data_IF_445398072104
#
_entry.id   IF_445398072104
#
_cell.length_a   1.000
_cell.length_b   1.000
_cell.length_c   1.000
_cell.angle_alpha   90.00
_cell.angle_beta   90.00
_cell.angle_gamma   90.00
#
_symmetry.space_group_name_H-M   'P 1'
#
loop_
_entity.id
_entity.type
_entity.pdbx_description
1 polymer ?
2 non-polymer ?
3 non-polymer ?
4 non-polymer ?
5 water ?
#
# COMPACT_ATOMS: atom_id res chain seq x y z
N UNK A 23 19.05 14.04 17.11
CA UNK A 23 18.09 14.51 16.10
C UNK A 23 18.75 15.02 14.80
N UNK A 24 18.05 14.86 13.68
CA UNK A 24 18.50 15.37 12.40
C UNK A 24 17.85 16.72 12.11
N UNK A 25 18.43 17.48 11.18
CA UNK A 25 17.75 18.68 10.73
C UNK A 25 16.31 18.31 10.37
N UNK A 26 16.17 17.26 9.57
CA UNK A 26 14.90 16.84 8.99
C UNK A 26 13.85 16.47 10.04
N UNK A 27 14.30 15.84 11.12
CA UNK A 27 13.42 15.50 12.24
C UNK A 27 12.84 16.76 12.87
N UNK A 28 13.72 17.73 13.16
CA UNK A 28 13.27 18.99 13.77
C UNK A 28 12.20 19.68 12.92
N UNK A 29 12.46 19.77 11.62
CA UNK A 29 11.51 20.42 10.70
C UNK A 29 10.15 19.74 10.72
N UNK A 30 10.13 18.40 10.57
CA UNK A 30 8.85 17.69 10.47
C UNK A 30 8.14 17.70 11.81
N UNK A 31 8.91 17.60 12.88
CA UNK A 31 8.35 17.67 14.23
C UNK A 31 7.68 19.03 14.48
N UNK A 32 8.35 20.10 14.06
CA UNK A 32 7.85 21.45 14.29
C UNK A 32 6.76 21.92 13.32
N UNK A 33 6.48 21.13 12.28
CA UNK A 33 5.54 21.55 11.25
C UNK A 33 4.07 21.55 11.68
N UNK A 34 3.20 22.13 10.86
CA UNK A 34 1.76 22.02 11.09
C UNK A 34 1.23 20.99 10.10
N UNK A 35 0.19 20.26 10.52
CA UNK A 35 -0.32 19.18 9.69
C UNK A 35 -1.66 19.61 9.09
N UNK A 36 -1.65 19.95 7.79
CA UNK A 36 -2.85 20.37 7.07
C UNK A 36 -3.96 19.37 7.26
N UNK A 37 -5.18 19.75 6.90
CA UNK A 37 -6.32 18.86 6.97
C UNK A 37 -6.21 17.76 5.92
N UNK A 38 -7.04 16.74 6.03
CA UNK A 38 -7.06 15.70 5.02
C UNK A 38 -7.51 16.31 3.72
N UNK A 39 -8.49 17.22 3.81
CA UNK A 39 -9.04 17.82 2.60
C UNK A 39 -7.98 18.64 1.89
N UNK A 40 -7.27 19.44 2.66
CA UNK A 40 -6.20 20.28 2.15
C UNK A 40 -5.12 19.43 1.47
N UNK A 41 -4.94 18.21 1.98
CA UNK A 41 -3.90 17.31 1.51
C UNK A 41 -4.41 16.37 0.43
N UNK A 42 -5.73 16.27 0.32
CA UNK A 42 -6.34 15.62 -0.82
C UNK A 42 -6.19 14.12 -0.75
N UNK A 43 -5.76 13.64 0.40
CA UNK A 43 -5.43 12.24 0.55
C UNK A 43 -6.67 11.37 0.70
N UNK A 44 -7.85 11.90 0.39
CA UNK A 44 -9.08 11.11 0.49
C UNK A 44 -9.62 10.73 -0.86
N UNK A 45 -8.99 11.27 -1.90
CA UNK A 45 -9.46 11.02 -3.26
C UNK A 45 -8.73 9.82 -3.83
N UNK A 46 -9.48 8.86 -4.35
CA UNK A 46 -8.86 7.74 -5.02
C UNK A 46 -7.90 8.16 -6.13
N UNK A 47 -8.08 9.36 -6.66
CA UNK A 47 -7.27 9.81 -7.79
C UNK A 47 -6.08 10.62 -7.33
N UNK A 48 -5.84 10.60 -6.02
CA UNK A 48 -4.68 11.28 -5.43
C UNK A 48 -3.37 11.05 -6.21
N UNK A 49 -2.48 12.03 -6.14
CA UNK A 49 -1.17 11.90 -6.76
C UNK A 49 -0.10 12.69 -6.01
N UNK A 50 1.15 12.23 -6.12
CA UNK A 50 2.22 12.73 -5.26
C UNK A 50 3.33 13.41 -6.03
N UNK A 51 3.22 13.51 -7.35
CA UNK A 51 4.34 14.00 -8.16
C UNK A 51 4.81 15.41 -7.74
N UNK A 52 3.88 16.26 -7.32
CA UNK A 52 4.24 17.63 -6.95
C UNK A 52 4.67 17.78 -5.48
N UNK A 53 4.61 16.70 -4.73
CA UNK A 53 4.91 16.75 -3.31
C UNK A 53 6.38 16.58 -3.04
N UNK A 54 6.86 17.28 -2.01
CA UNK A 54 8.22 17.13 -1.51
C UNK A 54 8.21 15.99 -0.51
N UNK A 55 9.39 15.49 -0.18
CA UNK A 55 9.48 14.46 0.86
C UNK A 55 8.76 14.90 2.10
N UNK A 56 9.05 16.11 2.56
CA UNK A 56 8.40 16.63 3.76
C UNK A 56 6.88 16.55 3.67
N UNK A 57 6.33 17.00 2.55
CA UNK A 57 4.87 16.95 2.39
C UNK A 57 4.30 15.53 2.43
N UNK A 58 5.09 14.54 2.04
CA UNK A 58 4.61 13.18 2.13
C UNK A 58 4.60 12.76 3.61
N UNK A 59 5.65 13.17 4.31
CA UNK A 59 5.75 12.96 5.74
C UNK A 59 4.52 13.47 6.48
N UNK A 60 4.05 14.64 6.08
CA UNK A 60 2.92 15.25 6.74
C UNK A 60 1.65 14.54 6.36
N UNK A 61 1.56 14.17 5.09
CA UNK A 61 0.43 13.40 4.61
C UNK A 61 0.31 12.14 5.40
N UNK A 62 1.46 11.55 5.70
CA UNK A 62 1.45 10.31 6.43
C UNK A 62 1.00 10.52 7.87
N UNK A 63 1.52 11.55 8.52
CA UNK A 63 1.04 11.85 9.85
C UNK A 63 -0.45 12.10 9.84
N UNK A 64 -0.92 12.79 8.81
CA UNK A 64 -2.34 13.08 8.73
C UNK A 64 -3.16 11.79 8.66
N UNK A 65 -2.58 10.76 8.04
CA UNK A 65 -3.30 9.50 7.87
C UNK A 65 -3.48 8.78 9.20
N UNK A 66 -2.42 8.75 9.99
CA UNK A 66 -2.50 8.12 11.29
C UNK A 66 -3.47 8.87 12.14
N UNK A 67 -3.45 10.20 12.03
CA UNK A 67 -4.24 11.04 12.90
C UNK A 67 -5.72 10.89 12.61
N UNK A 68 -6.10 10.91 11.34
CA UNK A 68 -7.52 10.85 10.98
C UNK A 68 -8.13 9.47 11.09
N UNK A 69 -7.27 8.47 11.19
CA UNK A 69 -7.73 7.10 11.37
C UNK A 69 -7.89 6.77 12.85
N UNK A 70 -7.48 7.70 13.70
CA UNK A 70 -7.66 7.61 15.15
C UNK A 70 -6.57 6.82 15.79
N UNK A 71 -5.48 6.65 15.06
CA UNK A 71 -4.39 5.81 15.52
C UNK A 71 -3.54 6.49 16.58
N UNK A 72 -3.32 7.80 16.44
CA UNK A 72 -2.51 8.51 17.42
C UNK A 72 -3.26 8.58 18.76
N UNK A 73 -4.53 8.89 18.66
CA UNK A 73 -5.45 8.86 19.78
C UNK A 73 -5.47 7.53 20.53
N UNK A 74 -6.06 6.52 19.90
CA UNK A 74 -6.30 5.23 20.53
C UNK A 74 -5.07 4.45 21.00
N UNK A 75 -3.88 4.93 20.69
CA UNK A 75 -2.67 4.17 21.02
C UNK A 75 -1.56 5.08 21.53
N UNK A 76 -1.94 6.31 21.83
CA UNK A 76 -1.07 7.23 22.56
C UNK A 76 0.33 7.29 21.95
N UNK A 77 0.41 7.69 20.68
CA UNK A 77 1.71 7.83 20.03
C UNK A 77 2.29 9.23 20.26
N UNK A 78 3.48 9.27 20.85
CA UNK A 78 4.20 10.53 20.97
C UNK A 78 4.61 11.05 19.59
N UNK A 79 4.26 12.30 19.34
CA UNK A 79 4.54 12.97 18.08
C UNK A 79 5.97 12.75 17.57
N UNK A 80 6.97 12.94 18.43
CA UNK A 80 8.36 12.78 18.00
C UNK A 80 8.64 11.34 17.58
N UNK A 81 7.95 10.42 18.22
CA UNK A 81 8.16 9.01 17.93
C UNK A 81 7.58 8.68 16.57
N UNK A 82 6.31 9.02 16.37
CA UNK A 82 5.70 8.87 15.06
C UNK A 82 6.58 9.45 13.93
N UNK A 83 6.99 10.70 14.09
CA UNK A 83 7.78 11.39 13.06
C UNK A 83 9.07 10.65 12.78
N UNK A 84 9.72 10.22 13.86
CA UNK A 84 11.00 9.55 13.74
C UNK A 84 10.76 8.22 13.00
N UNK A 85 9.64 7.58 13.33
CA UNK A 85 9.30 6.32 12.71
C UNK A 85 9.15 6.47 11.21
N UNK A 86 8.45 7.52 10.80
CA UNK A 86 8.26 7.84 9.39
C UNK A 86 9.55 8.23 8.68
N UNK A 87 10.36 9.07 9.28
CA UNK A 87 11.62 9.39 8.63
C UNK A 87 12.43 8.12 8.43
N UNK A 88 12.28 7.19 9.36
CA UNK A 88 13.02 5.95 9.29
C UNK A 88 12.52 5.11 8.14
N UNK A 89 11.21 4.99 8.06
CA UNK A 89 10.67 4.13 7.04
C UNK A 89 11.13 4.68 5.70
N UNK A 90 10.94 5.97 5.53
CA UNK A 90 11.30 6.64 4.29
C UNK A 90 12.77 6.46 3.95
N UNK A 91 13.62 6.55 4.97
CA UNK A 91 15.07 6.46 4.81
C UNK A 91 15.46 5.10 4.28
N UNK A 92 14.67 4.08 4.63
CA UNK A 92 15.00 2.71 4.28
C UNK A 92 14.36 2.23 2.99
N UNK A 93 13.86 3.15 2.19
CA UNK A 93 13.60 2.83 0.81
C UNK A 93 14.78 3.38 0.05
N UNK A 94 15.10 2.80 -1.11
CA UNK A 94 16.20 3.29 -1.95
C UNK A 94 15.72 4.27 -3.03
N UNK A 95 16.28 5.48 -3.05
CA UNK A 95 15.91 6.47 -4.07
C UNK A 95 16.34 6.02 -5.48
N UNK A 96 17.49 5.34 -5.54
CA UNK A 96 18.03 4.83 -6.80
C UNK A 96 17.15 3.80 -7.55
N UNK A 97 16.06 3.36 -6.92
CA UNK A 97 15.14 2.42 -7.55
C UNK A 97 13.93 3.16 -8.11
N UNK A 98 13.69 3.05 -9.41
CA UNK A 98 12.75 3.91 -10.11
C UNK A 98 11.29 3.86 -9.61
N UNK A 99 10.75 2.66 -9.45
CA UNK A 99 9.38 2.56 -9.00
C UNK A 99 9.26 2.18 -7.53
N UNK A 100 9.87 1.06 -7.17
CA UNK A 100 9.69 0.51 -5.83
C UNK A 100 10.50 1.30 -4.81
N UNK A 101 9.94 2.42 -4.37
CA UNK A 101 10.62 3.30 -3.43
C UNK A 101 9.60 3.94 -2.53
N UNK A 102 10.06 4.83 -1.66
CA UNK A 102 9.18 5.51 -0.74
C UNK A 102 7.89 6.02 -1.40
N UNK A 103 7.98 6.60 -2.60
CA UNK A 103 6.79 7.17 -3.19
C UNK A 103 5.73 6.11 -3.44
N UNK A 104 6.17 4.92 -3.80
CA UNK A 104 5.24 3.82 -4.04
C UNK A 104 4.61 3.35 -2.74
N UNK A 105 5.44 3.29 -1.70
CA UNK A 105 4.97 2.90 -0.38
C UNK A 105 3.98 3.93 0.13
N UNK A 106 4.30 5.18 -0.12
CA UNK A 106 3.46 6.29 0.30
C UNK A 106 2.12 6.23 -0.38
N UNK A 107 2.13 5.95 -1.69
CA UNK A 107 0.89 5.79 -2.44
C UNK A 107 0.05 4.60 -2.04
N UNK A 108 0.71 3.48 -1.77
CA UNK A 108 0.02 2.32 -1.26
C UNK A 108 -0.77 2.65 -0.01
N UNK A 109 -0.12 3.32 0.95
CA UNK A 109 -0.80 3.74 2.18
C UNK A 109 -1.93 4.74 1.95
N UNK A 110 -1.69 5.73 1.09
CA UNK A 110 -2.72 6.70 0.76
C UNK A 110 -3.93 5.99 0.16
N UNK A 111 -3.68 5.03 -0.73
CA UNK A 111 -4.80 4.27 -1.25
C UNK A 111 -5.51 3.44 -0.17
N UNK A 112 -4.74 2.92 0.79
CA UNK A 112 -5.33 2.25 1.93
C UNK A 112 -6.27 3.22 2.66
N UNK A 113 -5.73 4.37 2.97
CA UNK A 113 -6.49 5.41 3.63
C UNK A 113 -7.81 5.70 2.91
N UNK A 114 -7.71 5.96 1.60
CA UNK A 114 -8.88 6.32 0.85
C UNK A 114 -9.89 5.20 0.87
N UNK A 115 -9.42 3.96 0.78
CA UNK A 115 -10.33 2.81 0.80
C UNK A 115 -10.95 2.66 2.18
N UNK A 116 -10.27 3.17 3.20
CA UNK A 116 -10.82 3.12 4.56
C UNK A 116 -11.88 4.21 4.78
N UNK A 117 -11.56 5.43 4.37
CA UNK A 117 -12.47 6.57 4.55
C UNK A 117 -13.47 6.67 3.41
N UNK A 118 -13.03 7.16 2.26
CA UNK A 118 -13.91 7.28 1.10
C UNK A 118 -14.53 5.93 0.71
N UNK A 119 -13.74 4.87 0.78
CA UNK A 119 -14.21 3.53 0.43
C UNK A 119 -15.09 2.89 1.49
N UNK A 120 -15.26 3.59 2.61
CA UNK A 120 -16.13 3.15 3.69
C UNK A 120 -15.82 1.71 4.14
N UNK A 121 -14.54 1.45 4.40
CA UNK A 121 -14.08 0.12 4.80
C UNK A 121 -13.66 0.12 6.28
N UNK A 122 -13.28 1.30 6.76
CA UNK A 122 -13.00 1.53 8.17
C UNK A 122 -13.97 0.82 9.11
N UNK A 123 -15.26 0.91 8.79
CA UNK A 123 -16.32 0.44 9.68
C UNK A 123 -16.57 -1.06 9.56
N UNK A 124 -15.75 -1.74 8.77
CA UNK A 124 -15.84 -3.20 8.69
C UNK A 124 -14.70 -3.86 9.46
N UNK A 125 -13.80 -3.04 10.01
CA UNK A 125 -12.56 -3.53 10.61
C UNK A 125 -12.33 -2.98 12.03
N UNK A 126 -11.45 -3.66 12.78
CA UNK A 126 -11.07 -3.23 14.12
C UNK A 126 -9.94 -2.23 14.04
N UNK A 127 -9.87 -1.35 15.03
CA UNK A 127 -8.74 -0.43 15.16
C UNK A 127 -7.43 -1.13 14.92
N UNK A 128 -7.26 -2.31 15.48
CA UNK A 128 -5.98 -2.98 15.40
C UNK A 128 -5.67 -3.42 13.97
N UNK A 129 -6.70 -3.90 13.27
CA UNK A 129 -6.52 -4.25 11.87
C UNK A 129 -6.06 -3.03 11.08
N UNK A 130 -6.68 -1.89 11.36
CA UNK A 130 -6.41 -0.68 10.62
C UNK A 130 -5.00 -0.21 10.86
N UNK A 131 -4.64 -0.17 12.13
CA UNK A 131 -3.31 0.24 12.54
C UNK A 131 -2.30 -0.60 11.77
N UNK A 132 -2.57 -1.89 11.75
CA UNK A 132 -1.72 -2.88 11.12
C UNK A 132 -1.64 -2.71 9.61
N UNK A 133 -2.80 -2.50 8.98
CA UNK A 133 -2.84 -2.28 7.54
C UNK A 133 -2.07 -1.03 7.13
N UNK A 134 -2.15 0.02 7.95
CA UNK A 134 -1.49 1.24 7.56
C UNK A 134 0.02 1.06 7.63
N UNK A 135 0.49 0.45 8.70
CA UNK A 135 1.92 0.24 8.87
C UNK A 135 2.40 -0.75 7.83
N UNK A 136 1.66 -1.82 7.65
CA UNK A 136 1.97 -2.77 6.59
C UNK A 136 2.07 -2.03 5.25
N UNK A 137 1.08 -1.19 4.94
CA UNK A 137 1.07 -0.50 3.64
C UNK A 137 2.35 0.32 3.43
N UNK A 138 2.73 1.09 4.45
CA UNK A 138 3.96 1.88 4.43
C UNK A 138 5.25 1.05 4.38
N UNK A 139 5.21 -0.14 4.96
CA UNK A 139 6.42 -0.91 5.15
C UNK A 139 6.62 -2.03 4.11
N UNK A 140 5.58 -2.40 3.37
CA UNK A 140 5.52 -3.65 2.58
C UNK A 140 6.57 -3.86 1.49
N UNK A 141 7.33 -2.84 1.12
CA UNK A 141 8.42 -3.04 0.20
C UNK A 141 9.73 -2.45 0.73
N UNK A 142 9.88 -2.33 2.05
CA UNK A 142 11.10 -1.71 2.62
C UNK A 142 12.42 -2.27 2.07
N UNK A 143 13.34 -1.39 1.67
CA UNK A 143 14.68 -1.77 1.23
C UNK A 143 14.69 -2.60 -0.06
N UNK A 144 13.61 -2.52 -0.81
CA UNK A 144 13.49 -3.17 -2.12
C UNK A 144 14.53 -2.66 -3.15
N UNK A 145 15.11 -3.57 -3.93
CA UNK A 145 16.24 -3.19 -4.76
C UNK A 145 15.93 -3.13 -6.25
N UNK A 146 14.64 -3.15 -6.59
CA UNK A 146 14.23 -3.24 -7.97
C UNK A 146 14.09 -4.69 -8.37
N UNK A 147 13.01 -4.99 -9.10
CA UNK A 147 12.69 -6.36 -9.53
C UNK A 147 13.84 -7.15 -10.17
N UNK A 148 14.79 -6.44 -10.77
CA UNK A 148 15.91 -7.09 -11.43
C UNK A 148 17.16 -7.23 -10.54
N UNK A 149 16.98 -7.39 -9.24
CA UNK A 149 18.15 -7.55 -8.37
C UNK A 149 18.01 -8.67 -7.32
N UNK A 150 19.11 -9.36 -7.04
CA UNK A 150 19.08 -10.62 -6.27
C UNK A 150 19.69 -10.55 -4.86
N UNK A 151 18.94 -11.04 -3.88
CA UNK A 151 19.41 -11.19 -2.51
C UNK A 151 19.48 -12.68 -2.16
N UNK A 152 20.70 -13.18 -1.97
CA UNK A 152 20.93 -14.63 -1.78
C UNK A 152 21.06 -15.09 -0.32
N UNK A 153 20.50 -16.26 -0.05
CA UNK A 153 20.57 -16.91 1.27
C UNK A 153 20.15 -18.38 1.14
N UNK A 154 21.01 -19.29 1.61
CA UNK A 154 20.73 -20.73 1.52
C UNK A 154 20.13 -21.14 0.18
N UNK A 155 18.90 -21.61 0.20
CA UNK A 155 18.21 -22.05 -1.00
C UNK A 155 16.71 -21.84 -0.91
N UNK A 156 16.13 -21.37 -2.02
CA UNK A 156 14.69 -21.16 -2.10
C UNK A 156 14.09 -21.85 -3.30
N UNK A 165 7.63 -19.42 0.89
CA UNK A 165 8.91 -18.84 0.48
C UNK A 165 8.68 -17.53 -0.31
N UNK A 166 8.07 -16.56 0.34
CA UNK A 166 8.02 -15.22 -0.20
C UNK A 166 9.27 -14.55 0.30
N UNK A 167 10.38 -14.77 -0.41
CA UNK A 167 11.70 -14.36 0.04
C UNK A 167 11.73 -12.91 0.38
N UNK A 168 11.41 -12.10 -0.63
CA UNK A 168 11.42 -10.65 -0.53
C UNK A 168 10.55 -10.10 0.60
N UNK A 169 9.30 -10.55 0.65
CA UNK A 169 8.37 -10.00 1.60
C UNK A 169 8.77 -10.38 3.03
N UNK A 170 9.42 -11.53 3.20
CA UNK A 170 9.95 -11.85 4.51
C UNK A 170 10.99 -10.81 4.92
N UNK A 171 11.78 -10.38 3.96
CA UNK A 171 12.80 -9.40 4.21
C UNK A 171 12.19 -8.02 4.51
N UNK A 172 11.13 -7.66 3.80
CA UNK A 172 10.49 -6.36 4.01
C UNK A 172 9.94 -6.30 5.41
N UNK A 173 9.33 -7.39 5.84
CA UNK A 173 8.86 -7.52 7.21
C UNK A 173 9.96 -7.42 8.27
N UNK A 174 11.08 -8.07 8.03
CA UNK A 174 12.19 -7.97 8.96
C UNK A 174 12.53 -6.50 9.15
N UNK A 175 12.78 -5.87 8.02
CA UNK A 175 13.07 -4.45 7.96
C UNK A 175 12.04 -3.66 8.76
N UNK A 176 10.77 -3.95 8.53
CA UNK A 176 9.69 -3.29 9.23
C UNK A 176 9.80 -3.41 10.75
N UNK A 177 9.98 -4.64 11.21
CA UNK A 177 10.09 -4.96 12.62
C UNK A 177 11.32 -4.29 13.23
N UNK A 178 12.45 -4.39 12.54
CA UNK A 178 13.64 -3.71 12.99
C UNK A 178 13.26 -2.27 13.33
N UNK A 179 12.71 -1.55 12.36
CA UNK A 179 12.31 -0.16 12.57
C UNK A 179 11.34 0.03 13.72
N UNK A 180 10.31 -0.81 13.78
CA UNK A 180 9.34 -0.69 14.84
C UNK A 180 10.00 -0.81 16.21
N UNK A 181 11.06 -1.61 16.27
CA UNK A 181 11.79 -1.89 17.50
C UNK A 181 12.98 -1.00 17.77
N UNK A 182 13.23 -0.04 16.89
CA UNK A 182 14.32 0.90 17.12
C UNK A 182 13.98 1.93 18.21
N UNK A 183 14.99 2.29 19.01
CA UNK A 183 14.83 3.34 20.02
C UNK A 183 14.33 4.64 19.40
N UNK A 184 13.23 5.16 19.93
CA UNK A 184 12.71 6.43 19.48
C UNK A 184 11.66 6.29 18.43
N UNK A 185 11.58 5.09 17.86
CA UNK A 185 10.70 4.81 16.73
C UNK A 185 9.55 3.90 17.07
N UNK A 186 9.39 3.56 18.34
CA UNK A 186 8.45 2.51 18.71
C UNK A 186 6.99 2.92 18.81
N UNK A 187 6.37 3.23 17.68
CA UNK A 187 4.98 3.67 17.68
C UNK A 187 3.99 2.63 18.22
N UNK A 188 4.47 1.47 18.66
CA UNK A 188 3.53 0.50 19.21
C UNK A 188 3.65 0.35 20.73
N UNK A 189 4.62 1.05 21.31
CA UNK A 189 4.85 1.04 22.75
C UNK A 189 3.54 1.10 23.54
N UNK A 190 2.56 1.81 23.02
CA UNK A 190 1.32 2.00 23.75
C UNK A 190 0.34 0.85 23.80
N UNK A 191 0.65 -0.26 23.14
CA UNK A 191 -0.24 -1.42 23.14
C UNK A 191 0.19 -2.41 24.21
N UNK A 192 -0.80 -3.09 24.81
CA UNK A 192 -0.52 -4.23 25.69
C UNK A 192 0.20 -5.31 24.88
N UNK A 193 0.79 -6.30 25.54
CA UNK A 193 1.42 -7.40 24.77
C UNK A 193 0.39 -8.13 23.90
N UNK A 194 -0.81 -8.32 24.43
CA UNK A 194 -1.82 -9.07 23.71
C UNK A 194 -2.12 -8.38 22.40
N UNK A 195 -2.49 -7.10 22.49
CA UNK A 195 -2.70 -6.27 21.32
C UNK A 195 -1.49 -6.28 20.40
N UNK A 196 -0.32 -6.08 20.99
CA UNK A 196 0.91 -6.01 20.25
C UNK A 196 1.18 -7.25 19.41
N UNK A 197 0.97 -8.41 20.02
CA UNK A 197 1.19 -9.68 19.34
C UNK A 197 0.23 -9.80 18.17
N UNK A 198 -1.02 -9.47 18.45
CA UNK A 198 -2.07 -9.55 17.46
C UNK A 198 -1.69 -8.68 16.26
N UNK A 199 -1.37 -7.41 16.55
CA UNK A 199 -0.98 -6.43 15.53
C UNK A 199 0.17 -6.90 14.65
N UNK A 200 1.22 -7.42 15.29
CA UNK A 200 2.36 -7.94 14.56
C UNK A 200 2.00 -9.07 13.61
N UNK A 201 1.10 -9.94 14.04
CA UNK A 201 0.73 -11.08 13.24
C UNK A 201 0.06 -10.52 11.99
N UNK A 202 -0.90 -9.63 12.20
CA UNK A 202 -1.56 -8.97 11.08
C UNK A 202 -0.58 -8.23 10.15
N UNK A 203 0.30 -7.43 10.72
CA UNK A 203 1.26 -6.73 9.90
C UNK A 203 1.99 -7.71 9.02
N UNK A 204 2.44 -8.81 9.63
CA UNK A 204 3.30 -9.76 8.92
C UNK A 204 2.55 -10.39 7.76
N UNK A 205 1.30 -10.76 8.00
CA UNK A 205 0.49 -11.40 7.00
C UNK A 205 0.18 -10.42 5.89
N UNK A 206 -0.13 -9.18 6.27
CA UNK A 206 -0.35 -8.11 5.29
C UNK A 206 0.83 -8.01 4.35
N UNK A 207 2.01 -7.84 4.92
CA UNK A 207 3.17 -7.64 4.09
C UNK A 207 3.40 -8.85 3.18
N UNK A 208 3.04 -10.03 3.66
CA UNK A 208 3.31 -11.23 2.89
C UNK A 208 2.28 -11.39 1.80
N UNK A 209 1.12 -10.78 2.00
CA UNK A 209 0.07 -10.83 1.02
C UNK A 209 0.51 -10.09 -0.24
N UNK A 210 1.49 -9.19 -0.12
CA UNK A 210 1.97 -8.40 -1.27
C UNK A 210 2.85 -9.19 -2.24
N UNK A 211 3.03 -10.48 -1.96
CA UNK A 211 3.63 -11.38 -2.92
C UNK A 211 2.52 -11.71 -3.91
N UNK A 212 2.73 -11.37 -5.19
CA UNK A 212 1.69 -11.65 -6.15
C UNK A 212 1.39 -13.15 -6.24
N UNK A 213 2.42 -13.97 -6.09
CA UNK A 213 2.23 -15.43 -5.98
C UNK A 213 1.22 -15.84 -4.90
N UNK A 214 1.34 -15.28 -3.70
CA UNK A 214 0.36 -15.53 -2.65
C UNK A 214 -1.03 -15.07 -3.08
N UNK A 215 -1.09 -13.96 -3.78
CA UNK A 215 -2.38 -13.41 -4.17
C UNK A 215 -3.10 -14.33 -5.18
N UNK A 216 -2.34 -14.90 -6.11
CA UNK A 216 -2.91 -15.79 -7.11
C UNK A 216 -3.37 -17.13 -6.54
N UNK A 217 -2.61 -17.64 -5.57
CA UNK A 217 -3.00 -18.84 -4.84
C UNK A 217 -4.32 -18.61 -4.13
N UNK A 218 -4.48 -17.44 -3.52
CA UNK A 218 -5.56 -17.27 -2.55
C UNK A 218 -6.83 -16.60 -3.08
N UNK A 219 -6.76 -16.03 -4.27
CA UNK A 219 -7.86 -15.21 -4.75
C UNK A 219 -9.04 -16.05 -5.22
N UNK A 220 -8.75 -17.23 -5.77
CA UNK A 220 -9.80 -18.15 -6.17
C UNK A 220 -10.86 -18.28 -5.09
N UNK A 221 -10.41 -18.67 -3.89
CA UNK A 221 -11.29 -18.80 -2.75
C UNK A 221 -12.09 -17.53 -2.51
N UNK A 222 -11.43 -16.39 -2.61
CA UNK A 222 -12.09 -15.10 -2.41
C UNK A 222 -13.20 -14.88 -3.41
N UNK A 223 -12.92 -15.24 -4.66
CA UNK A 223 -13.89 -15.06 -5.74
C UNK A 223 -15.08 -16.00 -5.62
N UNK A 224 -14.81 -17.28 -5.35
CA UNK A 224 -15.88 -18.22 -5.04
C UNK A 224 -16.86 -17.61 -4.03
N UNK A 225 -16.36 -17.33 -2.83
CA UNK A 225 -17.19 -16.78 -1.77
C UNK A 225 -18.11 -15.66 -2.26
N UNK A 226 -17.59 -14.80 -3.12
CA UNK A 226 -18.36 -13.69 -3.64
C UNK A 226 -19.51 -14.14 -4.56
N UNK A 227 -19.18 -14.94 -5.57
CA UNK A 227 -20.18 -15.32 -6.56
C UNK A 227 -21.25 -16.20 -5.94
N UNK A 228 -20.89 -16.90 -4.88
CA UNK A 228 -21.83 -17.77 -4.17
C UNK A 228 -22.47 -17.05 -2.98
N UNK A 229 -22.55 -15.72 -3.08
CA UNK A 229 -23.15 -14.85 -2.03
C UNK A 229 -22.75 -15.17 -0.57
N UNK A 230 -21.76 -16.05 -0.42
CA UNK A 230 -21.30 -16.55 0.88
C UNK A 230 -20.43 -15.57 1.70
N UNK A 231 -19.89 -14.52 1.08
CA UNK A 231 -18.90 -13.68 1.77
C UNK A 231 -19.35 -13.13 3.13
N UNK A 232 -18.53 -13.34 4.14
CA UNK A 232 -18.86 -12.94 5.50
C UNK A 232 -17.62 -12.53 6.30
N UNK A 233 -17.49 -11.22 6.55
CA UNK A 233 -16.31 -10.70 7.21
C UNK A 233 -16.21 -11.13 8.68
N UNK A 234 -17.32 -11.58 9.27
CA UNK A 234 -17.31 -11.95 10.68
C UNK A 234 -16.55 -13.26 10.93
N UNK A 235 -16.19 -13.95 9.84
CA UNK A 235 -15.38 -15.16 9.97
C UNK A 235 -13.88 -14.85 10.00
N UNK A 236 -13.19 -15.30 11.05
CA UNK A 236 -11.73 -15.11 11.16
C UNK A 236 -10.99 -15.41 9.85
N UNK A 237 -11.33 -16.53 9.22
CA UNK A 237 -10.56 -16.98 8.06
C UNK A 237 -10.79 -16.09 6.85
N UNK A 238 -12.04 -15.71 6.64
CA UNK A 238 -12.39 -14.84 5.53
C UNK A 238 -11.87 -13.42 5.75
N UNK A 239 -11.90 -12.97 7.00
CA UNK A 239 -11.32 -11.69 7.40
C UNK A 239 -9.85 -11.57 6.98
N UNK A 240 -9.06 -12.53 7.44
CA UNK A 240 -7.66 -12.53 7.12
C UNK A 240 -7.43 -12.50 5.61
N UNK A 241 -8.36 -13.10 4.86
CA UNK A 241 -8.23 -13.22 3.42
C UNK A 241 -8.54 -11.88 2.74
N UNK A 242 -9.56 -11.21 3.26
CA UNK A 242 -9.95 -9.93 2.75
C UNK A 242 -8.80 -8.95 2.96
N UNK A 243 -8.20 -8.97 4.15
CA UNK A 243 -7.07 -8.11 4.44
C UNK A 243 -5.93 -8.35 3.44
N UNK A 244 -5.72 -9.61 3.05
CA UNK A 244 -4.71 -9.94 2.05
C UNK A 244 -5.07 -9.33 0.71
N UNK A 245 -6.36 -9.42 0.37
CA UNK A 245 -6.87 -8.92 -0.88
C UNK A 245 -6.77 -7.40 -0.90
N UNK A 246 -7.24 -6.78 0.18
CA UNK A 246 -7.15 -5.35 0.36
C UNK A 246 -5.72 -4.85 0.21
N UNK A 247 -4.75 -5.59 0.76
CA UNK A 247 -3.36 -5.20 0.62
C UNK A 247 -2.94 -5.13 -0.85
N UNK A 248 -3.27 -6.18 -1.60
CA UNK A 248 -2.89 -6.24 -3.01
C UNK A 248 -3.56 -5.14 -3.83
N UNK A 249 -4.83 -4.89 -3.53
CA UNK A 249 -5.56 -3.80 -4.16
C UNK A 249 -4.89 -2.42 -4.03
N UNK A 250 -4.36 -2.11 -2.84
CA UNK A 250 -3.72 -0.80 -2.66
C UNK A 250 -2.37 -0.78 -3.36
N UNK A 251 -1.67 -1.89 -3.25
CA UNK A 251 -0.35 -2.06 -3.82
C UNK A 251 -0.39 -1.84 -5.33
N UNK A 252 -1.46 -2.31 -5.97
CA UNK A 252 -1.56 -2.19 -7.43
C UNK A 252 -2.36 -0.98 -7.89
N UNK A 253 -2.71 -0.10 -6.95
CA UNK A 253 -3.70 0.94 -7.21
C UNK A 253 -3.24 1.97 -8.24
N UNK A 254 -1.95 2.03 -8.50
CA UNK A 254 -1.43 2.90 -9.53
C UNK A 254 -2.19 2.68 -10.86
N UNK A 255 -2.59 1.44 -11.09
CA UNK A 255 -3.30 1.03 -12.29
C UNK A 255 -4.70 1.65 -12.38
N UNK A 256 -5.14 2.25 -11.28
CA UNK A 256 -6.51 2.75 -11.23
C UNK A 256 -6.54 4.26 -11.39
N UNK A 257 -5.36 4.84 -11.58
CA UNK A 257 -5.22 6.28 -11.53
C UNK A 257 -5.69 6.99 -12.81
N UNK A 258 -5.95 8.31 -12.72
CA UNK A 258 -6.27 9.03 -13.96
C UNK A 258 -5.16 8.85 -14.98
N UNK A 259 -5.55 8.77 -16.25
CA UNK A 259 -4.66 8.38 -17.33
C UNK A 259 -3.31 9.13 -17.37
N UNK A 260 -3.35 10.46 -17.27
CA UNK A 260 -2.09 11.20 -17.29
C UNK A 260 -1.14 10.75 -16.18
N UNK A 261 -1.70 10.26 -15.08
CA UNK A 261 -0.88 9.80 -13.98
C UNK A 261 -0.46 8.34 -14.17
N UNK A 262 -1.43 7.49 -14.49
CA UNK A 262 -1.10 6.12 -14.87
C UNK A 262 -0.01 6.05 -15.94
N UNK A 263 -0.06 6.92 -16.93
CA UNK A 263 1.01 6.90 -17.94
C UNK A 263 2.38 7.11 -17.32
N UNK A 264 2.45 8.02 -16.35
CA UNK A 264 3.73 8.39 -15.77
C UNK A 264 4.25 7.29 -14.86
N UNK A 265 3.36 6.69 -14.08
CA UNK A 265 3.76 5.55 -13.27
C UNK A 265 4.23 4.39 -14.18
N UNK A 266 3.42 4.04 -15.17
CA UNK A 266 3.80 3.01 -16.13
C UNK A 266 5.20 3.29 -16.64
N UNK A 267 5.53 4.55 -16.79
CA UNK A 267 6.86 4.90 -17.26
C UNK A 267 7.94 4.62 -16.20
N UNK A 268 7.66 4.92 -14.93
CA UNK A 268 8.55 4.51 -13.85
C UNK A 268 8.74 2.99 -13.78
N UNK A 269 7.62 2.26 -13.87
CA UNK A 269 7.67 0.82 -13.78
C UNK A 269 8.53 0.28 -14.93
N UNK A 270 8.40 0.89 -16.10
CA UNK A 270 9.12 0.45 -17.28
C UNK A 270 10.62 0.62 -17.08
N UNK A 271 11.00 1.73 -16.46
CA UNK A 271 12.40 2.06 -16.20
C UNK A 271 13.04 1.03 -15.28
N UNK A 272 12.28 0.59 -14.28
CA UNK A 272 12.82 -0.37 -13.35
C UNK A 272 12.89 -1.74 -14.01
N UNK A 273 11.87 -2.08 -14.78
CA UNK A 273 11.79 -3.38 -15.45
C UNK A 273 12.87 -3.63 -16.48
N UNK A 274 13.27 -2.59 -17.19
CA UNK A 274 14.03 -2.77 -18.42
C UNK A 274 15.35 -2.06 -18.41
N UNK A 275 15.48 -1.04 -17.57
CA UNK A 275 16.67 -0.20 -17.64
C UNK A 275 17.52 -0.26 -16.38
N UNK A 276 17.16 -1.16 -15.47
CA UNK A 276 17.92 -1.26 -14.21
C UNK A 276 18.12 -2.73 -13.88
N UNK A 296 11.34 -2.72 -27.17
CA UNK A 296 10.89 -1.34 -27.32
C UNK A 296 9.72 -1.00 -26.37
N UNK A 297 9.35 0.28 -26.36
CA UNK A 297 8.18 0.76 -25.63
C UNK A 297 6.89 0.44 -26.42
N UNK A 298 7.05 -0.32 -27.51
CA UNK A 298 5.92 -0.74 -28.34
C UNK A 298 5.16 -1.90 -27.70
N UNK A 299 5.89 -2.74 -26.96
CA UNK A 299 5.31 -3.93 -26.36
C UNK A 299 4.57 -3.59 -25.06
N UNK A 300 4.78 -2.38 -24.57
CA UNK A 300 4.28 -1.98 -23.26
C UNK A 300 2.77 -1.82 -23.14
N UNK A 301 2.11 -1.23 -24.14
CA UNK A 301 0.66 -1.12 -23.89
C UNK A 301 0.02 -2.49 -23.83
N UNK A 302 0.68 -3.45 -24.47
CA UNK A 302 0.19 -4.81 -24.56
C UNK A 302 0.30 -5.47 -23.19
N UNK A 303 1.50 -5.42 -22.63
CA UNK A 303 1.73 -5.89 -21.27
C UNK A 303 0.76 -5.26 -20.28
N UNK A 304 0.50 -3.96 -20.42
CA UNK A 304 -0.40 -3.31 -19.49
C UNK A 304 -1.80 -3.94 -19.52
N UNK A 305 -2.29 -4.24 -20.73
CA UNK A 305 -3.61 -4.83 -20.89
C UNK A 305 -3.61 -6.25 -20.30
N UNK A 306 -2.52 -6.97 -20.54
CA UNK A 306 -2.32 -8.28 -19.94
C UNK A 306 -2.36 -8.24 -18.43
N UNK A 307 -1.63 -7.29 -17.87
CA UNK A 307 -1.57 -7.10 -16.42
C UNK A 307 -2.96 -6.77 -15.85
N UNK A 308 -3.68 -5.88 -16.52
CA UNK A 308 -5.02 -5.53 -16.05
C UNK A 308 -5.96 -6.73 -16.10
N UNK A 309 -5.95 -7.44 -17.22
CA UNK A 309 -6.80 -8.62 -17.38
C UNK A 309 -6.51 -9.74 -16.39
N UNK A 310 -5.23 -10.08 -16.27
CA UNK A 310 -4.79 -11.18 -15.44
C UNK A 310 -5.00 -10.92 -13.96
N UNK A 311 -4.73 -9.70 -13.54
CA UNK A 311 -4.55 -9.41 -12.12
C UNK A 311 -5.58 -8.43 -11.57
N UNK A 312 -5.68 -7.26 -12.18
CA UNK A 312 -6.34 -6.14 -11.54
C UNK A 312 -7.88 -6.08 -11.63
N UNK A 313 -8.45 -6.29 -12.81
CA UNK A 313 -9.90 -6.12 -12.96
C UNK A 313 -10.72 -6.97 -11.99
N UNK A 314 -10.44 -8.26 -11.92
CA UNK A 314 -11.20 -9.15 -11.04
C UNK A 314 -11.11 -8.67 -9.59
N UNK A 315 -9.90 -8.33 -9.17
CA UNK A 315 -9.70 -7.88 -7.81
C UNK A 315 -10.59 -6.68 -7.51
N UNK A 316 -10.52 -5.63 -8.33
CA UNK A 316 -11.29 -4.42 -8.04
C UNK A 316 -12.79 -4.62 -8.22
N UNK A 317 -13.18 -5.58 -9.05
CA UNK A 317 -14.56 -6.01 -9.08
C UNK A 317 -14.94 -6.59 -7.71
N UNK A 318 -14.22 -7.62 -7.30
CA UNK A 318 -14.45 -8.21 -5.98
C UNK A 318 -14.53 -7.17 -4.87
N UNK A 319 -13.49 -6.34 -4.75
CA UNK A 319 -13.44 -5.28 -3.75
C UNK A 319 -14.67 -4.37 -3.81
N UNK A 320 -15.20 -4.22 -5.02
CA UNK A 320 -16.36 -3.35 -5.19
C UNK A 320 -17.63 -4.00 -4.66
N UNK A 321 -17.69 -5.32 -4.71
CA UNK A 321 -18.79 -6.07 -4.13
C UNK A 321 -18.78 -5.93 -2.61
N UNK A 322 -17.62 -6.16 -2.00
CA UNK A 322 -17.48 -5.89 -0.58
C UNK A 322 -17.90 -4.45 -0.23
N UNK A 323 -17.33 -3.47 -0.93
CA UNK A 323 -17.74 -2.09 -0.71
C UNK A 323 -18.02 -1.32 -2.02
N UNK A 324 -19.27 -0.92 -2.17
CA UNK A 324 -19.71 -0.19 -3.34
C UNK A 324 -18.97 1.13 -3.51
N UNK A 325 -18.30 1.59 -2.46
CA UNK A 325 -17.67 2.91 -2.55
C UNK A 325 -16.23 2.86 -3.04
N UNK A 326 -15.74 1.65 -3.33
CA UNK A 326 -14.43 1.46 -3.92
C UNK A 326 -14.59 1.31 -5.42
N UNK A 327 -15.80 1.59 -5.90
CA UNK A 327 -16.06 1.49 -7.32
C UNK A 327 -15.11 2.39 -8.12
N UNK A 328 -14.84 3.60 -7.62
CA UNK A 328 -13.89 4.51 -8.25
C UNK A 328 -12.58 3.87 -8.62
N UNK A 329 -12.24 2.74 -8.01
CA UNK A 329 -10.99 2.07 -8.33
C UNK A 329 -11.21 1.18 -9.53
N UNK A 330 -12.34 0.50 -9.54
CA UNK A 330 -12.72 -0.36 -10.64
C UNK A 330 -12.88 0.49 -11.90
N UNK A 331 -13.55 1.61 -11.71
CA UNK A 331 -13.77 2.57 -12.77
C UNK A 331 -12.45 3.04 -13.36
N UNK A 332 -11.56 3.55 -12.51
CA UNK A 332 -10.27 4.01 -12.95
C UNK A 332 -9.54 2.96 -13.76
N UNK A 333 -9.58 1.73 -13.28
CA UNK A 333 -8.86 0.63 -13.88
C UNK A 333 -9.43 0.31 -15.26
N UNK A 334 -10.75 0.44 -15.40
CA UNK A 334 -11.40 0.21 -16.68
C UNK A 334 -11.03 1.27 -17.69
N UNK A 335 -11.16 2.54 -17.30
CA UNK A 335 -10.73 3.61 -18.17
C UNK A 335 -9.30 3.37 -18.66
N UNK A 336 -8.42 2.97 -17.75
CA UNK A 336 -7.03 2.76 -18.16
C UNK A 336 -6.87 1.60 -19.13
N UNK A 337 -7.78 0.65 -19.07
CA UNK A 337 -7.70 -0.49 -19.97
C UNK A 337 -8.07 0.01 -21.37
N UNK A 338 -9.11 0.84 -21.44
CA UNK A 338 -9.48 1.47 -22.69
C UNK A 338 -8.28 2.19 -23.31
N UNK A 339 -7.68 3.08 -22.55
CA UNK A 339 -6.49 3.79 -22.96
C UNK A 339 -5.33 2.92 -23.48
N UNK A 340 -5.00 1.84 -22.78
CA UNK A 340 -3.84 1.03 -23.15
C UNK A 340 -4.12 0.15 -24.37
N UNK A 341 -5.35 -0.36 -24.43
CA UNK A 341 -5.82 -1.21 -25.53
C UNK A 341 -5.75 -0.44 -26.85
N UNK A 342 -6.37 0.73 -26.85
CA UNK A 342 -6.32 1.67 -27.97
C UNK A 342 -4.89 1.90 -28.48
N UNK A 343 -3.98 2.18 -27.56
CA UNK A 343 -2.57 2.29 -27.89
C UNK A 343 -1.98 1.01 -28.50
N UNK A 344 -2.32 -0.14 -27.91
CA UNK A 344 -1.73 -1.41 -28.36
C UNK A 344 -2.19 -1.74 -29.77
N UNK A 345 -3.30 -1.12 -30.16
CA UNK A 345 -3.90 -1.32 -31.48
C UNK A 345 -3.28 -0.37 -32.51
N UNK A 346 -2.85 0.80 -32.06
CA UNK A 346 -2.10 1.70 -32.92
C UNK A 346 -0.74 1.05 -33.23
N UNK A 347 -0.40 0.03 -32.46
CA UNK A 347 0.84 -0.72 -32.72
C UNK A 347 0.59 -1.86 -33.71
#
# INVERSE_FOLDING_TARGET
>A
MGSSHHHHHHSSGLVPRGSHMEETRELQSLAAAVVPSAQTLKITDFSFSDFELSDLETALCTIRMFTDLNLVQNFQMKHEVLCRWILSVKKNYRKNVAYHNWRHAFNTAQCMFAALKAGKIQNKLTDLEILALLIAALSHDLDHRGVNNSYIQRSEHPLAQLYCHSIMEHHHFDQCLMILNSPGNQILSGLSIEEYKTTLKIIKQAILATDLALYIKRRGEFFELIRKNQFNLEDPHQKELFLAMLMTACDLSAITKPWPIQQRIAELVATEFFDQGDRERKELNIEPTDLMNREKKNKIPSMQVGFIDAICLQLYEALTHVSEDCFPLLDGCRKNRQKWQALAEQQ
#
